data_IF_123254948900
#
_entry.id   IF_123254948900
#
_cell.length_a   1.000
_cell.length_b   1.000
_cell.length_c   1.000
_cell.angle_alpha   90.00
_cell.angle_beta   90.00
_cell.angle_gamma   90.00
#
_symmetry.space_group_name_H-M   'P 1'
#
loop_
_entity.id
_entity.type
_entity.pdbx_description
1 polymer ?
#
# COMPACT_ATOMS: atom_id res chain seq x y z
N UNK A 1 9.56 37.53 -12.15
CA UNK A 1 10.04 35.96 -11.96
C UNK A 1 11.07 35.99 -12.32
N UNK A 2 12.36 35.61 -12.04
CA UNK A 2 13.44 35.53 -12.63
C UNK A 2 13.85 34.23 -13.28
N UNK A 3 14.30 34.16 -14.66
CA UNK A 3 14.30 32.83 -15.27
C UNK A 3 15.01 31.87 -14.92
N UNK A 4 15.82 31.96 -13.50
CA UNK A 4 15.97 30.80 -12.79
C UNK A 4 14.92 29.97 -12.06
N UNK A 5 14.19 30.68 -11.50
CA UNK A 5 12.88 29.61 -11.15
C UNK A 5 12.28 29.32 -11.84
N UNK A 6 12.08 29.50 -13.28
CA UNK A 6 11.19 29.40 -14.42
C UNK A 6 11.51 27.81 -14.61
N UNK A 7 13.09 27.68 -14.59
CA UNK A 7 14.11 26.76 -15.40
C UNK A 7 13.87 25.52 -13.73
N UNK A 8 13.83 25.88 -13.06
CA UNK A 8 14.14 25.10 -11.86
C UNK A 8 12.32 24.39 -11.38
N UNK A 9 10.92 25.41 -11.73
CA UNK A 9 9.80 24.94 -11.78
C UNK A 9 9.83 23.79 -13.02
N UNK A 10 9.97 24.36 -14.53
CA UNK A 10 9.92 23.20 -16.10
C UNK A 10 10.99 21.85 -15.17
N UNK A 11 12.22 21.75 -14.65
CA UNK A 11 12.51 20.45 -14.35
C UNK A 11 11.59 19.55 -13.15
N UNK A 12 11.65 20.27 -12.31
CA UNK A 12 10.37 19.70 -11.68
C UNK A 12 9.65 19.46 -12.17
N UNK A 13 8.58 19.87 -13.01
CA UNK A 13 7.34 19.95 -14.04
C UNK A 13 7.79 18.25 -14.38
N UNK A 14 8.77 18.19 -15.53
CA UNK A 14 9.44 17.25 -16.27
C UNK A 14 9.79 16.18 -15.37
N UNK A 15 10.32 15.78 -14.81
CA UNK A 15 10.76 15.02 -13.56
C UNK A 15 9.58 13.80 -13.39
N UNK A 16 8.47 14.60 -13.28
CA UNK A 16 7.29 13.47 -12.78
C UNK A 16 6.07 13.20 -13.83
N UNK A 17 5.86 12.34 -14.00
CA UNK A 17 4.93 11.33 -15.06
C UNK A 17 3.22 12.38 -14.44
N UNK A 18 2.81 12.76 -15.73
CA UNK A 18 1.80 14.17 -14.96
C UNK A 18 0.35 13.00 -14.61
N UNK A 19 0.73 12.86 -13.28
CA UNK A 19 -0.52 12.85 -12.62
C UNK A 19 -1.75 13.64 -12.38
N UNK A 20 -2.10 14.93 -13.24
CA UNK A 20 -3.24 15.22 -13.15
C UNK A 20 -4.25 14.34 -13.38
N UNK A 21 -4.58 13.22 -13.79
CA UNK A 21 -5.43 12.39 -13.63
C UNK A 21 -5.20 11.37 -13.12
N UNK A 22 -4.67 11.06 -12.03
CA UNK A 22 -4.94 10.26 -11.42
C UNK A 22 -5.93 10.29 -10.28
N UNK A 23 -6.69 9.24 -10.74
CA UNK A 23 -8.42 8.99 -9.87
C UNK A 23 -8.40 7.98 -9.37
N UNK A 24 -7.22 7.38 -8.90
CA UNK A 24 -7.58 6.76 -7.52
C UNK A 24 -7.90 7.34 -6.54
N UNK A 25 -9.21 6.62 -5.84
CA UNK A 25 -9.33 6.71 -4.83
C UNK A 25 -8.37 6.21 -3.52
N UNK A 26 -8.59 6.65 -2.23
CA UNK A 26 -8.16 6.09 -0.91
C UNK A 26 -8.09 4.46 -0.85
N UNK A 27 -7.37 3.74 -0.60
CA UNK A 27 -7.50 2.17 -0.06
C UNK A 27 -7.17 1.54 0.91
N UNK A 28 -7.47 0.46 1.07
CA UNK A 28 -7.08 -0.49 2.32
C UNK A 28 -6.05 -0.97 1.93
N UNK A 29 -4.75 -1.26 2.45
CA UNK A 29 -4.23 -2.78 2.35
C UNK A 29 -3.74 -3.35 3.19
N UNK A 30 -3.19 -4.88 2.82
CA UNK A 30 -2.97 -5.82 4.07
C UNK A 30 -1.21 -6.05 3.29
N UNK A 31 -0.32 -5.44 3.70
CA UNK A 31 0.50 -5.82 2.75
C UNK A 31 1.78 -6.75 3.93
N UNK A 32 2.52 -7.16 3.12
CA UNK A 32 3.35 -8.13 3.61
C UNK A 32 4.76 -8.23 3.26
N UNK A 33 5.59 -8.47 4.77
CA UNK A 33 6.82 -8.12 4.43
C UNK A 33 7.18 -9.27 5.41
N UNK A 34 8.71 -9.79 4.93
CA UNK A 34 9.52 -10.39 5.45
C UNK A 34 9.82 -10.20 6.62
N UNK A 35 9.15 -10.91 7.62
CA UNK A 35 9.81 -10.36 9.64
C UNK A 35 11.60 -10.57 9.30
N UNK A 36 11.95 -9.73 10.27
CA UNK A 36 13.42 -10.28 10.37
C UNK A 36 13.70 -11.45 11.23
N UNK A 37 15.04 -12.10 10.89
CA UNK A 37 15.62 -13.22 11.44
C UNK A 37 16.40 -12.50 12.44
N UNK A 38 16.04 -11.40 13.56
CA UNK A 38 16.62 -11.70 14.96
C UNK A 38 16.33 -12.49 16.30
N UNK A 39 15.88 -13.45 15.92
CA UNK A 39 15.58 -14.95 16.51
C UNK A 39 14.26 -14.32 17.96
N UNK A 40 13.74 -13.53 17.46
CA UNK A 40 12.81 -12.73 18.21
C UNK A 40 11.39 -13.69 18.45
N UNK A 41 11.63 -14.54 17.39
CA UNK A 41 10.40 -16.19 16.68
C UNK A 41 11.11 -17.25 15.98
N UNK A 42 10.91 -18.07 16.52
CA UNK A 42 11.31 -18.90 16.32
C UNK A 42 10.84 -19.14 14.60
N UNK A 43 11.47 -19.86 13.41
CA UNK A 43 11.22 -19.76 11.93
C UNK A 43 10.93 -18.81 11.27
N UNK A 44 10.31 -19.12 10.22
CA UNK A 44 10.14 -18.15 9.41
C UNK A 44 8.79 -17.38 9.97
N UNK A 45 8.95 -15.67 9.68
CA UNK A 45 8.00 -15.56 10.26
C UNK A 45 7.58 -14.07 9.20
N UNK A 46 6.25 -13.54 9.35
CA UNK A 46 5.61 -12.42 7.98
C UNK A 46 4.87 -11.30 8.63
N UNK A 47 5.42 -10.39 8.66
CA UNK A 47 4.72 -9.14 9.08
C UNK A 47 3.44 -8.74 8.20
N UNK A 48 2.41 -8.43 8.64
CA UNK A 48 1.31 -8.05 7.70
C UNK A 48 1.02 -6.41 8.52
N UNK A 49 1.27 -5.41 7.32
CA UNK A 49 0.56 -4.32 7.75
C UNK A 49 -0.37 -3.97 7.53
N UNK A 50 -1.12 -3.67 8.44
CA UNK A 50 -2.75 -2.78 8.01
C UNK A 50 -2.57 -1.53 7.78
N UNK A 51 -2.74 -0.96 6.48
CA UNK A 51 -2.51 0.48 6.22
C UNK A 51 -3.84 1.35 5.41
N UNK A 52 -4.33 2.33 5.62
CA UNK A 52 -4.86 3.15 4.81
C UNK A 52 -4.08 3.76 3.73
N UNK A 53 -4.13 3.85 2.33
CA UNK A 53 -3.32 4.35 1.43
C UNK A 53 -4.09 5.73 0.98
N UNK A 54 -3.40 6.81 0.81
CA UNK A 54 -4.20 8.03 -0.32
C UNK A 54 -3.01 8.39 -1.37
N UNK A 55 -3.81 8.04 -2.36
CA UNK A 55 -2.54 8.66 -3.44
C UNK A 55 -2.85 9.82 -3.72
N UNK A 56 -1.05 10.42 -3.52
CA UNK A 56 -0.93 12.29 -3.68
C UNK A 56 -1.22 12.49 -5.28
N UNK A 57 -2.12 13.62 -5.44
CA UNK A 57 -1.99 14.24 -6.61
C UNK A 57 -0.94 15.02 -6.94
N UNK A 58 -0.58 15.68 -8.36
CA UNK A 58 0.39 16.15 -8.43
C UNK A 58 0.75 17.60 -7.45
N UNK A 59 -0.30 18.39 -6.74
CA UNK A 59 0.02 19.34 -6.30
C UNK A 59 -0.42 19.29 -4.93
N UNK A 60 -0.23 18.03 -4.12
CA UNK A 60 -0.40 18.07 -2.84
C UNK A 60 0.74 18.09 -2.04
N UNK A 61 1.06 18.97 -1.42
CA UNK A 61 2.27 19.20 -0.20
C UNK A 61 2.49 18.12 0.26
N UNK A 62 1.93 17.15 0.77
CA UNK A 62 2.16 16.02 1.50
C UNK A 62 3.72 15.13 0.23
N UNK A 63 3.87 15.23 -0.93
CA UNK A 63 4.57 14.69 -1.94
C UNK A 63 5.72 15.33 -1.73
N UNK A 64 5.76 16.28 -1.33
CA UNK A 64 7.55 16.87 -0.98
C UNK A 64 7.90 17.42 0.11
N UNK A 65 9.36 16.73 -0.08
CA UNK A 65 10.26 17.13 1.14
C UNK A 65 10.31 18.55 1.34
N UNK A 66 11.38 18.76 2.14
CA UNK A 66 11.27 19.93 2.83
C UNK A 66 11.96 20.94 1.84
N UNK A 67 12.63 20.95 0.56
CA UNK A 67 12.78 21.61 -0.46
C UNK A 67 11.95 21.85 -1.56
N UNK A 68 10.91 21.25 -1.20
CA UNK A 68 9.52 21.41 -2.36
C UNK A 68 9.97 20.58 -3.23
N UNK A 69 10.92 19.31 -3.16
CA UNK A 69 11.09 18.06 -3.90
C UNK A 69 10.06 17.27 -4.15
N UNK A 70 9.38 16.79 -5.39
CA UNK A 70 8.75 15.49 -5.08
C UNK A 70 9.46 14.08 -4.62
N UNK A 71 8.94 13.35 -3.28
CA UNK A 71 9.62 12.28 -2.88
C UNK A 71 8.48 10.95 -2.34
N UNK A 72 7.72 11.40 -2.49
CA UNK A 72 6.27 9.85 -2.46
C UNK A 72 5.34 10.54 -3.37
N UNK A 73 4.77 9.06 -4.10
CA UNK A 73 3.40 9.26 -4.63
C UNK A 73 2.13 8.61 -3.94
N UNK A 74 2.26 8.40 -2.37
CA UNK A 74 0.92 7.96 -1.78
C UNK A 74 1.41 8.09 -0.17
N UNK A 75 0.85 8.63 0.38
CA UNK A 75 0.88 8.64 2.03
C UNK A 75 0.15 7.36 2.51
N UNK A 76 0.54 6.46 3.14
CA UNK A 76 0.90 5.34 3.90
C UNK A 76 0.84 5.61 5.17
N UNK A 77 -0.64 4.88 5.72
CA UNK A 77 -1.17 5.70 7.18
C UNK A 77 -1.32 4.21 7.77
N UNK A 78 -0.39 3.70 9.13
CA UNK A 78 -0.62 2.36 9.63
C UNK A 78 -2.01 2.38 10.56
N UNK A 79 -2.46 1.77 9.86
CA UNK A 79 -3.58 1.48 11.07
C UNK A 79 -3.71 0.99 12.79
N UNK A 80 -2.47 0.30 13.04
CA UNK A 80 -2.13 -0.65 13.72
C UNK A 80 -0.57 -0.73 13.69
N UNK A 81 0.34 -0.82 14.17
CA UNK A 81 1.13 -2.03 14.33
C UNK A 81 1.29 -3.34 13.49
N UNK A 82 2.31 -3.54 13.23
CA UNK A 82 2.00 -4.79 12.16
C UNK A 82 1.76 -6.31 12.99
N UNK A 83 1.03 -6.84 12.33
CA UNK A 83 0.87 -8.46 12.84
C UNK A 83 1.81 -9.23 12.24
N UNK A 84 1.89 -10.19 13.58
CA UNK A 84 3.22 -11.06 13.13
C UNK A 84 2.25 -12.59 12.74
N UNK A 85 2.80 -13.08 11.58
CA UNK A 85 2.05 -14.60 11.51
C UNK A 85 3.52 -15.67 11.76
N UNK A 86 3.51 -16.06 12.33
CA UNK A 86 4.76 -17.74 11.88
C UNK A 86 4.36 -18.61 10.74
N UNK A 87 4.64 -18.88 9.98
CA UNK A 87 4.41 -20.58 9.00
C UNK A 87 5.72 -20.04 7.76
N UNK A 88 6.11 -21.60 7.58
CA UNK A 88 7.02 -21.54 6.04
C UNK A 88 6.68 -21.14 4.73
N UNK A 89 5.21 -20.84 4.73
CA UNK A 89 4.45 -20.70 3.58
C UNK A 89 4.88 -19.24 3.62
N UNK A 90 5.37 -18.69 2.17
CA UNK A 90 5.17 -17.29 1.95
C UNK A 90 3.66 -16.92 1.63
N UNK A 91 2.83 -15.65 2.76
CA UNK A 91 2.03 -15.38 2.18
C UNK A 91 1.71 -14.74 0.80
N UNK A 92 0.33 -15.14 0.67
CA UNK A 92 0.17 -14.71 -0.97
C UNK A 92 0.22 -15.48 -1.86
N UNK A 93 0.88 -16.17 -1.80
CA UNK A 93 1.65 -17.23 -2.74
C UNK A 93 1.51 -18.45 -2.61
N UNK A 94 0.52 -19.73 -3.48
CA UNK A 94 0.36 -21.37 -3.62
C UNK A 94 1.45 -21.88 -3.81
N UNK A 95 1.75 -23.25 -3.63
CA UNK A 95 2.97 -23.92 -3.65
C UNK A 95 2.99 -24.23 -5.46
N UNK A 96 2.14 -24.11 -6.11
CA UNK A 96 2.22 -23.66 -7.96
C UNK A 96 2.71 -22.61 -8.36
N UNK A 97 3.06 -21.58 -7.56
CA UNK A 97 3.87 -20.18 -7.33
C UNK A 97 2.26 -19.12 -7.63
N UNK A 98 1.30 -19.87 -7.98
CA UNK A 98 -0.07 -18.51 -8.34
C UNK A 98 -0.76 -17.98 -7.11
N UNK A 99 -0.75 -16.43 -7.11
CA UNK A 99 -0.96 -15.87 -6.42
C UNK A 99 -2.67 -16.05 -5.88
N UNK A 100 -2.99 -15.68 -4.28
CA UNK A 100 -4.12 -15.57 -3.60
C UNK A 100 -4.40 -14.52 -2.85
N UNK A 101 -5.85 -14.21 -2.49
CA UNK A 101 -5.82 -13.06 -1.55
C UNK A 101 -5.80 -12.87 -0.05
N UNK A 102 -4.46 -13.26 0.31
CA UNK A 102 -4.27 -13.63 1.80
C UNK A 102 -5.07 -12.80 2.94
N UNK A 103 -5.72 -12.61 3.39
CA UNK A 103 -6.37 -12.36 4.22
C UNK A 103 -5.76 -12.59 5.90
N UNK A 104 -5.21 -12.17 6.56
CA UNK A 104 -4.85 -12.43 8.25
C UNK A 104 -6.32 -12.59 8.86
N UNK A 105 -6.71 -13.37 9.53
CA UNK A 105 -8.05 -13.49 10.16
C UNK A 105 -9.03 -12.45 10.60
N UNK A 106 -7.50 -11.92 11.35
CA UNK A 106 -8.46 -10.57 12.05
C UNK A 106 -8.42 -9.37 10.90
N UNK A 107 -7.19 -9.30 10.88
CA UNK A 107 -7.20 -7.97 9.87
C UNK A 107 -7.61 -7.59 8.73
N UNK A 108 -8.16 -8.83 8.17
CA UNK A 108 -8.60 -9.10 6.94
C UNK A 108 -10.43 -9.08 7.38
N UNK A 109 -10.80 -8.87 8.45
CA UNK A 109 -12.38 -8.91 8.46
C UNK A 109 -12.58 -7.64 9.18
N UNK A 110 -11.85 -7.07 9.98
CA UNK A 110 -11.10 -5.54 10.31
C UNK A 110 -11.49 -4.67 8.99
N UNK A 111 -10.50 -4.88 8.14
CA UNK A 111 -10.42 -4.03 6.77
C UNK A 111 -11.66 -4.00 5.74
N UNK A 112 -12.34 -5.28 5.94
CA UNK A 112 -14.05 -4.87 5.81
C UNK A 112 -14.37 -3.91 6.26
N UNK A 113 -14.89 -4.17 7.39
CA UNK A 113 -15.65 -3.48 8.76
C UNK A 113 -14.93 -1.99 8.24
N UNK A 114 -13.90 -1.49 8.34
CA UNK A 114 -13.43 0.05 8.59
C UNK A 114 -14.14 0.30 6.64
N UNK A 115 -13.47 -0.66 5.75
CA UNK A 115 -13.77 0.15 4.27
C UNK A 115 -15.62 0.52 4.46
N UNK A 116 -16.19 -0.06 5.00
CA UNK A 116 -17.43 -0.20 5.02
C UNK A 116 -17.85 1.65 6.05
N UNK A 117 -16.98 1.50 6.88
CA UNK A 117 -17.33 2.84 7.78
C UNK A 117 -16.92 4.13 6.98
N UNK A 118 -15.32 3.76 5.76
CA UNK A 118 -14.51 4.88 5.05
C UNK A 118 -15.75 5.39 3.45
N UNK A 119 -16.66 4.67 3.30
CA UNK A 119 -17.45 4.54 2.17
C UNK A 119 -16.71 3.73 0.86
N UNK A 120 -16.83 2.49 1.68
CA UNK A 120 -16.63 1.15 0.71
C UNK A 120 -14.97 1.75 -0.33
N UNK A 121 -14.05 2.01 0.52
CA UNK A 121 -12.18 2.20 -0.26
C UNK A 121 -12.22 0.60 -1.01
N UNK A 122 -11.96 0.37 -1.76
CA UNK A 122 -11.16 -1.03 -2.13
C UNK A 122 -10.01 -1.41 -0.68
N UNK A 123 -10.02 -2.82 -0.74
CA UNK A 123 -9.09 -3.12 0.03
C UNK A 123 -8.21 -4.38 -0.57
N UNK A 124 -6.78 -4.25 -0.84
CA UNK A 124 -5.65 -4.58 -1.30
C UNK A 124 -5.20 -5.26 -0.54
N UNK A 125 -4.48 -6.89 -1.02
CA UNK A 125 -3.53 -7.85 -0.62
C UNK A 125 -2.11 -7.46 -1.14
N UNK A 126 -0.84 -6.96 -0.73
CA UNK A 126 0.21 -6.64 -1.07
C UNK A 126 1.23 -8.03 -0.95
N UNK A 127 1.92 -8.56 -2.19
CA UNK A 127 2.63 -10.15 -1.41
C UNK A 127 3.86 -9.44 -1.26
N UNK A 128 4.35 -10.06 -0.92
CA UNK A 128 6.33 -9.89 -0.85
C UNK A 128 6.93 -9.38 -1.36
N UNK A 129 7.18 -9.38 -3.07
CA UNK A 129 7.46 -8.89 -4.15
C UNK A 129 6.74 -7.61 -4.46
N UNK A 130 5.81 -6.99 -3.49
CA UNK A 130 5.00 -5.80 -4.25
C UNK A 130 4.12 -6.07 -5.27
N UNK A 131 3.33 -7.67 -5.27
CA UNK A 131 2.50 -7.38 -6.18
C UNK A 131 1.30 -7.38 -5.96
N UNK A 132 -0.12 -6.72 -6.62
CA UNK A 132 -0.87 -5.91 -6.06
C UNK A 132 -2.07 -7.53 -6.13
N UNK A 133 -2.77 -7.49 -4.94
CA UNK A 133 -3.90 -8.45 -5.20
C UNK A 133 -5.32 -8.23 -4.93
N UNK A 134 -6.17 -8.30 -5.66
CA UNK A 134 -7.28 -7.79 -5.63
C UNK A 134 -8.17 -9.26 -5.55
N UNK A 135 -9.13 -8.86 -4.49
CA UNK A 135 -10.34 -9.85 -3.91
C UNK A 135 -11.35 -10.28 -5.53
N UNK A 136 -11.34 -11.68 -6.18
CA UNK A 136 -11.88 -11.94 -6.88
C UNK A 136 -13.41 -11.76 -6.56
N UNK A 137 -14.22 -11.01 -7.91
CA UNK A 137 -15.45 -10.66 -7.83
C UNK A 137 -16.57 -11.28 -7.66
N UNK A 138 -16.45 -12.48 -7.59
CA UNK A 138 -17.50 -13.22 -7.36
C UNK A 138 -17.58 -13.91 -5.76
N UNK A 139 -18.12 -12.67 -5.18
CA UNK A 139 -19.10 -13.47 -3.78
C UNK A 139 -18.87 -11.76 -3.28
N UNK A 140 -20.20 -11.55 -4.06
CA UNK A 140 -21.38 -10.65 -3.38
C UNK A 140 -22.61 -11.13 -3.57
N UNK A 141 -22.62 -12.36 -3.36
CA UNK A 141 -23.95 -13.00 -3.12
C UNK A 141 -24.33 -14.18 -1.48
N UNK A 142 -24.87 -13.64 -0.84
CA UNK A 142 -25.44 -14.48 -0.11
C UNK A 142 -25.63 -13.68 1.14
#
# INVERSE_FOLDING_TARGET
MSQLSQKKIKALRERVPDKEHDHRKAFLQLRWEAAPDDGRFPGRNWFCHYELVIPLQRWDVRREDNDGVPHVDELVIPIKPPTVRGGDREPCRDADGSYYFDLPYRDGAHAYWDAKLLGDPEVLCIAIDGTVIRKPVDEVTS
#
